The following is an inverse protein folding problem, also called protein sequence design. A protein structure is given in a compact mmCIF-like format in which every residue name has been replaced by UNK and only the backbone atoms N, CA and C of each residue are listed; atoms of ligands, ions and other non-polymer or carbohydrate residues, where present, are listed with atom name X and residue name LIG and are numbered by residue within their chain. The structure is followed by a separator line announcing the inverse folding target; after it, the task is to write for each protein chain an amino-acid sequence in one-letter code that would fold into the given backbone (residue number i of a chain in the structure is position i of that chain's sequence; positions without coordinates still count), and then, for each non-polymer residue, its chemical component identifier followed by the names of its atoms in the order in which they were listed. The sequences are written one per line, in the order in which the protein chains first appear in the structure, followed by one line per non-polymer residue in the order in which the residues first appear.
data_IF_162758897275
#
_entry.id   IF_162758897275
#
_cell.length_a   1.000
_cell.length_b   1.000
_cell.length_c   1.000
_cell.angle_alpha   90.00
_cell.angle_beta   90.00
_cell.angle_gamma   90.00
#
_symmetry.space_group_name_H-M   'P 1'
#
loop_
_entity.id
_entity.type
_entity.pdbx_description
1 polymer ?
#
# COMPACT_ATOMS: atom_id res chain seq x y z
N UNK A 1 5.47 -4.86 24.89
CA UNK A 1 5.31 -6.34 24.28
C UNK A 1 4.82 -6.21 22.97
N UNK A 2 5.52 -6.56 21.79
CA UNK A 2 4.88 -6.80 21.01
C UNK A 2 3.85 -7.11 20.12
N UNK A 3 3.11 -6.77 19.43
CA UNK A 3 1.36 -7.48 19.25
C UNK A 3 1.73 -8.00 17.83
N UNK A 4 1.63 -9.13 17.23
CA UNK A 4 1.25 -9.32 15.93
C UNK A 4 -0.15 -9.41 15.81
N UNK A 5 -0.76 -8.11 14.48
CA UNK A 5 -1.37 -7.47 13.88
C UNK A 5 -2.30 -8.50 12.39
N UNK A 6 -1.29 -8.49 11.97
CA UNK A 6 -1.57 -9.23 10.56
C UNK A 6 -0.25 -10.67 10.63
N UNK A 7 -0.41 -11.39 9.88
CA UNK A 7 0.74 -12.71 9.28
C UNK A 7 0.27 -13.10 8.19
N UNK A 8 1.14 -12.93 7.20
CA UNK A 8 0.60 -13.71 5.70
C UNK A 8 2.12 -14.39 5.35
N UNK A 9 2.05 -15.16 4.56
CA UNK A 9 3.29 -15.57 3.87
C UNK A 9 4.20 -14.44 3.54
N UNK A 10 3.98 -13.60 2.89
CA UNK A 10 5.36 -12.84 2.32
C UNK A 10 5.63 -11.75 3.42
N UNK A 11 4.81 -11.20 4.45
CA UNK A 11 4.76 -10.18 5.29
C UNK A 11 3.65 -10.44 6.70
N UNK A 12 4.48 -9.93 7.83
CA UNK A 12 3.44 -10.24 8.72
C UNK A 12 4.19 -8.32 9.62
N UNK A 13 2.81 -7.76 10.35
CA UNK A 13 2.71 -6.52 10.90
C UNK A 13 2.35 -7.15 12.71
N UNK A 14 3.36 -6.02 13.31
CA UNK A 14 3.31 -5.76 14.63
C UNK A 14 3.26 -4.66 15.30
N UNK A 15 2.69 -4.78 16.29
CA UNK A 15 2.92 -3.43 16.84
C UNK A 15 3.17 -3.28 17.96
N UNK A 16 3.55 -2.00 18.02
CA UNK A 16 4.53 -1.50 19.56
C UNK A 16 3.86 -0.33 19.99
N UNK A 17 3.31 0.22 20.95
CA UNK A 17 3.11 1.29 21.55
C UNK A 17 2.40 2.20 20.13
N UNK A 18 2.90 2.78 19.69
CA UNK A 18 3.07 4.01 18.47
C UNK A 18 3.32 3.65 16.72
N UNK A 19 4.18 2.32 17.12
CA UNK A 19 4.58 2.33 15.66
C UNK A 19 4.32 0.55 15.51
N UNK A 20 4.08 0.64 14.31
CA UNK A 20 3.85 -0.74 13.20
C UNK A 20 5.15 -1.01 12.63
N UNK A 21 5.44 -1.85 12.74
CA UNK A 21 6.23 -2.47 11.63
C UNK A 21 5.86 -3.79 10.84
N UNK A 22 6.32 -3.48 9.56
CA UNK A 22 6.28 -4.09 8.98
C UNK A 22 7.29 -5.45 8.28
N UNK A 23 6.98 -6.75 8.64
CA UNK A 23 8.84 -7.59 9.20
C UNK A 23 8.21 -8.48 7.57
N UNK A 24 8.82 -8.18 6.37
CA UNK A 24 9.05 -9.23 5.42
C UNK A 24 9.39 -10.36 5.14
N UNK A 25 9.25 -11.37 4.37
CA UNK A 25 9.81 -12.66 4.62
C UNK A 25 11.42 -12.80 4.01
N UNK A 26 12.27 -13.48 4.63
CA UNK A 26 13.70 -13.71 3.83
C UNK A 26 13.46 -14.01 1.75
N UNK A 27 12.64 -14.54 1.77
CA UNK A 27 11.90 -14.56 0.02
C UNK A 27 11.79 -12.84 -0.49
N UNK A 28 11.77 -12.06 0.37
CA UNK A 28 11.03 -11.29 -0.35
C UNK A 28 12.03 -9.99 -0.92
N UNK A 29 12.56 -9.29 -2.29
CA UNK A 29 13.47 -8.72 -2.19
C UNK A 29 13.82 -7.47 -1.72
N UNK A 30 15.07 -7.17 -1.61
CA UNK A 30 15.18 -5.71 -0.86
C UNK A 30 15.17 -4.56 -1.44
N UNK A 31 15.16 -4.73 -3.27
CA UNK A 31 14.63 -3.47 -4.28
C UNK A 31 12.72 -3.46 -3.84
N UNK A 32 11.77 -4.34 -3.43
CA UNK A 32 10.57 -4.06 -3.34
C UNK A 32 9.97 -2.97 -2.07
N UNK A 33 11.17 -3.95 -0.93
CA UNK A 33 11.42 -3.20 0.43
C UNK A 33 11.09 -2.02 0.38
N UNK A 34 12.47 -1.59 -0.75
CA UNK A 34 12.89 0.04 -0.66
C UNK A 34 12.10 0.80 -1.28
N UNK A 35 11.50 -0.40 -2.32
CA UNK A 35 10.25 0.56 -3.45
C UNK A 35 9.42 1.23 -2.54
N UNK A 36 8.85 0.10 -2.00
CA UNK A 36 7.37 0.24 -0.92
C UNK A 36 7.95 1.36 0.10
N UNK A 37 9.28 1.58 0.27
CA UNK A 37 9.13 2.41 1.76
C UNK A 37 9.28 4.30 0.81
N UNK A 38 9.95 4.18 0.07
CA UNK A 38 10.09 5.44 -0.88
C UNK A 38 9.24 5.84 -1.36
N UNK A 39 7.78 4.87 -2.03
CA UNK A 39 6.84 5.21 -2.72
C UNK A 39 5.96 6.05 -1.04
N UNK A 40 6.11 5.43 -0.16
CA UNK A 40 5.15 5.97 1.49
C UNK A 40 5.86 7.35 1.89
N UNK A 41 7.38 7.44 1.26
CA UNK A 41 7.86 8.74 1.92
C UNK A 41 7.13 9.71 0.93
N UNK A 42 6.87 9.44 -0.42
CA UNK A 42 6.64 10.64 -1.69
C UNK A 42 5.24 10.68 -1.56
N UNK A 43 4.40 9.80 -0.84
CA UNK A 43 3.01 10.28 -0.68
C UNK A 43 2.80 10.98 0.56
N UNK A 44 3.87 11.26 1.39
CA UNK A 44 3.97 11.95 2.82
C UNK A 44 4.26 13.26 2.04
N UNK A 45 4.99 13.28 1.03
CA UNK A 45 5.36 14.71 0.76
C UNK A 45 4.40 15.47 -0.02
N UNK A 46 3.01 14.59 -0.01
CA UNK A 46 2.14 15.67 -0.82
C UNK A 46 0.83 16.04 0.64
N UNK A 47 1.35 15.63 1.55
CA UNK A 47 0.74 16.30 2.96
C UNK A 47 -0.68 15.60 3.14
N UNK A 48 -0.55 14.06 2.45
CA UNK A 48 -2.30 13.25 3.30
C UNK A 48 -1.57 12.99 4.42
N UNK A 49 -2.55 12.91 5.44
CA UNK A 49 -2.16 12.28 6.71
C UNK A 49 -2.70 10.71 6.62
N UNK A 50 -1.19 10.52 6.32
CA UNK A 50 -0.59 8.73 6.69
C UNK A 50 -0.22 8.49 7.76
N UNK A 51 0.25 7.49 8.02
CA UNK A 51 1.18 7.26 9.39
C UNK A 51 2.56 6.91 8.84
N UNK A 52 3.66 7.80 9.31
CA UNK A 52 4.71 8.33 8.61
C UNK A 52 5.99 7.52 8.64
N UNK A 53 6.67 7.50 7.28
CA UNK A 53 7.78 6.05 7.73
C UNK A 53 9.15 6.72 8.77
N UNK A 54 9.40 5.88 9.61
CA UNK A 54 9.88 6.55 10.97
C UNK A 54 11.87 5.59 10.44
N UNK A 55 10.98 4.27 10.04
CA UNK A 55 12.76 3.39 9.34
C UNK A 55 12.01 2.61 8.64
N UNK A 56 13.43 1.96 8.10
CA UNK A 56 13.62 0.62 7.34
C UNK A 56 15.14 0.59 7.79
N UNK A 57 15.00 -1.05 8.13
CA UNK A 57 16.11 -2.25 9.17
C UNK A 57 16.26 -3.41 8.72
N UNK A 58 16.56 -4.25 9.07
CA UNK A 58 17.23 -5.71 8.83
C UNK A 58 17.17 -5.98 10.57
N UNK A 59 16.03 -6.53 11.01
CA UNK A 59 16.35 -7.31 12.12
C UNK A 59 16.07 -8.36 12.04
N UNK A 60 16.97 -9.54 12.66
CA UNK A 60 16.90 -10.88 12.58
C UNK A 60 16.95 -11.47 11.25
N UNK A 61 18.14 -10.48 9.93
CA UNK A 61 18.13 -11.06 8.80
C UNK A 61 16.76 -10.47 8.08
N UNK A 62 15.67 -10.01 8.60
CA UNK A 62 14.19 -9.51 7.64
C UNK A 62 14.63 -8.04 7.69
N UNK A 63 13.97 -7.93 6.28
CA UNK A 63 13.90 -6.61 5.96
C UNK A 63 12.56 -5.99 6.27
N UNK A 64 12.34 -4.76 7.44
CA UNK A 64 11.63 -4.42 8.07
C UNK A 64 11.21 -2.79 7.94
N UNK A 65 10.09 -2.59 7.78
CA UNK A 65 9.64 -1.02 7.44
C UNK A 65 8.54 -0.88 8.99
N UNK A 66 9.63 0.42 9.82
CA UNK A 66 8.65 0.82 10.51
C UNK A 66 8.11 2.18 10.13
N UNK A 67 6.95 2.22 10.52
CA UNK A 67 6.06 3.38 10.63
C UNK A 67 5.49 3.66 11.71
N UNK A 68 4.97 4.87 12.02
CA UNK A 68 3.84 5.12 12.89
C UNK A 68 2.79 4.17 13.06
N UNK A 69 1.72 4.09 14.23
CA UNK A 69 0.27 3.14 13.77
C UNK A 69 -0.69 3.75 13.94
N UNK A 70 -1.70 4.18 12.86
CA UNK A 70 -2.87 4.36 13.04
C UNK A 70 -3.43 4.09 14.09
N UNK A 71 -3.94 4.35 15.24
CA UNK A 71 -4.61 3.76 16.23
C UNK A 71 -6.21 4.08 15.71
N UNK A 72 -7.41 2.78 16.01
CA UNK A 72 -8.60 2.80 15.76
C UNK A 72 -9.21 1.80 15.31
N UNK A 73 -10.29 1.66 14.96
CA UNK A 73 -11.02 0.63 14.34
C UNK A 73 -11.43 0.72 12.71
N UNK A 74 -11.46 -0.32 12.00
CA UNK A 74 -11.50 -0.39 10.89
C UNK A 74 -12.54 0.04 10.45
N UNK A 75 -12.77 0.22 9.22
CA UNK A 75 -14.38 0.48 9.20
C UNK A 75 -15.33 -1.04 8.53
N UNK A 76 -14.41 -1.65 8.35
CA UNK A 76 -15.17 -3.00 8.09
C UNK A 76 -15.65 -3.52 10.34
N UNK A 77 -14.50 -3.60 11.05
CA UNK A 77 -14.82 -3.49 11.97
C UNK A 77 -16.21 -2.67 12.76
N UNK A 78 -16.18 -1.06 12.41
CA UNK A 78 -17.08 -0.04 12.68
C UNK A 78 -18.51 -1.01 11.81
N UNK A 79 -18.52 -1.00 10.83
CA UNK A 79 -19.61 -2.10 9.94
C UNK A 79 -20.46 -3.08 10.80
N UNK A 80 -19.60 -3.91 11.27
CA UNK A 80 -20.00 -4.80 11.53
C UNK A 80 -21.03 -4.75 13.13
N UNK A 81 -19.95 -3.90 14.05
CA UNK A 81 -20.32 -3.40 14.93
C UNK A 81 -22.02 -2.76 15.16
N UNK A 82 -21.75 -1.50 14.26
CA UNK A 82 -22.89 -0.34 13.86
C UNK A 82 -23.42 -0.64 13.01
N UNK A 83 -24.12 -1.31 12.30
CA UNK A 83 -25.12 -1.52 11.13
C UNK A 83 -25.92 -0.29 10.68
N UNK A 84 -26.15 0.11 11.52
CA UNK A 84 -27.09 1.28 11.42
C UNK A 84 -26.51 2.44 11.09
N UNK A 85 -25.20 2.61 10.88
CA UNK A 85 -24.45 3.77 10.67
C UNK A 85 -23.81 3.18 9.69
N UNK A 86 -24.27 2.86 8.74
CA UNK A 86 -23.49 2.06 7.52
C UNK A 86 -23.33 3.28 6.40
N UNK A 87 -24.43 4.03 6.36
CA UNK A 87 -24.55 5.25 5.60
C UNK A 87 -23.26 6.31 5.75
N UNK A 88 -23.20 6.59 6.68
CA UNK A 88 -22.27 7.92 7.34
C UNK A 88 -20.67 6.81 6.96
N UNK A 89 -20.52 5.46 7.40
CA UNK A 89 -19.18 5.36 7.09
C UNK A 89 -19.22 5.30 5.70
N UNK A 90 -19.86 4.81 5.05
CA UNK A 90 -19.93 4.76 3.48
C UNK A 90 -19.34 6.31 2.63
N UNK A 91 -20.01 7.47 3.53
CA UNK A 91 -19.98 8.78 2.82
C UNK A 91 -18.04 9.05 3.61
N UNK A 92 -18.10 8.90 4.77
CA UNK A 92 -16.64 9.00 5.23
C UNK A 92 -15.88 8.14 4.42
N UNK A 93 -16.04 6.92 3.76
CA UNK A 93 -15.05 6.49 3.22
C UNK A 93 -15.08 6.89 1.21
N UNK A 94 -15.59 7.33 1.08
CA UNK A 94 -15.70 8.13 0.08
C UNK A 94 -15.18 9.56 -0.16
N UNK A 95 -15.26 10.17 0.86
CA UNK A 95 -14.57 11.54 1.32
C UNK A 95 -13.43 11.64 1.15
N UNK A 96 -12.63 10.44 2.08
CA UNK A 96 -11.37 10.11 2.26
C UNK A 96 -10.66 9.85 0.49
N UNK A 97 -11.42 8.95 -0.25
CA UNK A 97 -10.69 8.88 -1.30
C UNK A 97 -11.15 10.11 -2.14
N UNK A 98 -12.18 10.91 -2.47
CA UNK A 98 -11.96 12.08 -2.94
C UNK A 98 -11.76 13.10 -2.45
N UNK A 99 -10.53 13.08 -1.35
CA UNK A 99 -9.49 13.48 -0.52
C UNK A 99 -7.98 13.44 -1.23
N UNK A 100 -7.98 11.58 -1.31
CA UNK A 100 -6.65 11.54 -1.71
C UNK A 100 -6.50 11.73 -3.14
N UNK A 101 -7.49 11.40 -4.25
CA UNK A 101 -7.65 12.04 -5.42
C UNK A 101 -7.20 13.29 -6.03
N UNK A 102 -7.55 14.10 -4.80
CA UNK A 102 -7.07 15.64 -5.33
C UNK A 102 -5.16 15.99 -4.79
N UNK A 103 -4.88 14.69 -4.33
CA UNK A 103 -3.44 15.25 -3.95
C UNK A 103 -2.65 14.03 -5.08
N UNK A 104 -1.20 14.65 -5.76
CA UNK A 104 -0.64 13.94 -6.77
C UNK A 104 0.82 14.15 -6.71
N UNK A 105 1.49 13.49 -7.02
CA UNK A 105 3.33 13.63 -6.71
C UNK A 105 3.94 12.80 -8.18
N UNK A 106 4.75 13.87 -8.63
CA UNK A 106 4.91 13.09 -9.97
C UNK A 106 6.54 12.17 -9.99
N UNK A 107 6.64 12.13 -8.76
CA UNK A 107 7.55 10.97 -8.86
C UNK A 107 6.83 9.59 -8.60
N UNK A 108 5.69 9.95 -8.20
CA UNK A 108 5.08 8.19 -8.11
C UNK A 108 4.80 7.66 -9.45
N UNK A 109 4.98 6.50 -9.95
CA UNK A 109 4.54 5.60 -11.20
C UNK A 109 3.11 5.27 -10.97
N UNK A 110 2.38 6.20 -12.30
CA UNK A 110 1.00 6.01 -12.44
C UNK A 110 1.16 4.32 -12.76
N UNK A 111 -0.07 4.39 -12.80
CA UNK A 111 -0.96 2.68 -12.69
C UNK A 111 -0.40 2.02 -14.11
N UNK A 112 -0.76 2.91 -14.95
CA UNK A 112 -0.76 2.34 -16.58
C UNK A 112 0.81 2.31 -16.69
N UNK A 113 2.08 3.10 -16.77
CA UNK A 113 3.45 2.62 -17.11
C UNK A 113 3.61 1.14 -15.61
N UNK A 114 3.19 1.03 -14.22
CA UNK A 114 3.38 -0.31 -13.90
C UNK A 114 2.76 -1.43 -14.13
N UNK A 115 1.20 -1.13 -15.06
CA UNK A 115 0.71 -2.34 -16.07
C UNK A 115 1.85 -3.02 -16.64
N UNK A 116 2.05 -1.93 -17.30
CA UNK A 116 2.56 -1.86 -18.88
C UNK A 116 4.08 -2.63 -18.69
N UNK A 117 4.88 -2.34 -17.53
CA UNK A 117 5.58 -2.93 -17.37
C UNK A 117 5.70 -4.38 -16.48
N UNK A 118 4.79 -4.52 -16.02
CA UNK A 118 4.20 -5.95 -15.71
C UNK A 118 3.86 -6.97 -16.83
N UNK A 119 3.37 -6.14 -17.25
CA UNK A 119 2.71 -7.21 -18.96
C UNK A 119 3.66 -7.31 -19.52
N UNK A 120 4.85 -6.14 -20.06
CA UNK A 120 5.99 -6.75 -20.70
C UNK A 120 7.28 -7.87 -19.85
N UNK A 121 6.96 -8.04 -18.36
CA UNK A 121 7.70 -8.89 -17.51
C UNK A 121 7.00 -10.23 -17.23
N UNK A 122 6.14 -10.70 -18.09
CA UNK A 122 4.81 -11.96 -18.20
C UNK A 122 5.76 -12.96 -19.10
N UNK A 123 5.81 -14.37 -18.97
CA UNK A 123 6.56 -14.87 -19.55
C UNK A 123 5.15 -15.50 -20.59
N UNK A 124 4.89 -14.91 -21.48
CA UNK A 124 3.36 -14.85 -22.59
C UNK A 124 3.86 -14.67 -23.23
N UNK A 125 2.87 -15.56 -24.90
CA UNK A 125 3.16 -15.16 -26.18
C UNK A 125 3.27 -13.46 -26.52
N UNK A 126 4.00 -13.21 -27.60
CA UNK A 126 4.25 -11.55 -27.56
C UNK A 126 2.54 -11.23 -28.19
N UNK A 127 1.88 -11.89 -28.94
CA UNK A 127 0.76 -11.45 -29.46
C UNK A 127 -0.47 -11.06 -28.40
N UNK A 128 -0.08 -11.90 -27.08
CA UNK A 128 -0.78 -11.68 -26.14
C UNK A 128 -0.66 -10.48 -25.32
N UNK A 129 0.52 -10.58 -25.58
CA UNK A 129 1.65 -8.68 -25.00
C UNK A 129 0.83 -7.34 -25.45
N UNK A 130 0.83 -7.89 -26.94
CA UNK A 130 0.35 -6.84 -27.76
C UNK A 130 -1.14 -6.22 -27.40
N UNK A 131 -1.98 -7.36 -27.08
CA UNK A 131 -3.36 -7.07 -27.16
C UNK A 131 -3.25 -6.87 -25.71
N UNK A 132 -2.75 -7.03 -24.50
CA UNK A 132 -3.05 -6.33 -23.27
C UNK A 132 -2.58 -4.66 -23.03
N UNK A 133 -1.09 -4.72 -24.03
CA UNK A 133 -1.17 -3.13 -24.22
C UNK A 133 -1.60 -2.33 -24.62
N UNK A 134 -2.43 -2.85 -25.84
CA UNK A 134 -3.63 -2.55 -26.69
C UNK A 134 -4.91 -1.64 -26.07
N UNK A 135 -5.27 -2.58 -25.01
CA UNK A 135 -6.46 -2.38 -24.22
C UNK A 135 -5.80 -1.74 -22.87
N UNK A 136 -4.48 -1.67 -22.43
CA UNK A 136 -4.44 -0.75 -21.49
C UNK A 136 -4.41 0.66 -21.77
N UNK A 137 -3.75 0.70 -23.05
CA UNK A 137 -3.42 2.07 -23.87
C UNK A 137 -5.08 3.23 -23.77
N UNK A 138 -5.99 2.15 -24.49
CA UNK A 138 -7.53 2.86 -24.26
C UNK A 138 -7.69 3.07 -22.79
N UNK A 139 -7.60 2.90 -21.70
CA UNK A 139 -7.77 3.09 -20.57
C UNK A 139 -7.88 4.39 -20.64
N UNK A 140 -8.70 5.45 -19.72
CA UNK A 140 -8.52 6.80 -19.67
C UNK A 140 -7.45 6.86 -18.32
N UNK A 141 -7.02 8.08 -18.17
CA UNK A 141 -5.64 8.38 -17.26
C UNK A 141 -6.56 8.88 -16.07
#
# INVERSE_FOLDING_TARGET
MKKCIYKGTLKSVYVDKDKAEKVFALSYSKSDVLYEALNTARVEDTGLDIPRLLNVSVVDGKWTITSEYAKGETLKELLAKHPENADAYIEAMVDYQIAINKHSNPLLVDMKSKLERQINELNIPADTKYELDSRLSELPY
#
